data_IF_537650825949
#
_entry.id   IF_537650825949
#
_cell.length_a   1.000
_cell.length_b   1.000
_cell.length_c   1.000
_cell.angle_alpha   90.00
_cell.angle_beta   90.00
_cell.angle_gamma   90.00
#
_symmetry.space_group_name_H-M   'P 1'
#
loop_
_entity.id
_entity.type
_entity.pdbx_description
1 polymer ?
#
# COMPACT_ATOMS: atom_id res chain seq x y z
N UNK A 1 -16.38 7.64 -16.64
CA UNK A 1 -16.61 7.08 -15.10
C UNK A 1 -18.03 6.85 -14.78
N UNK A 2 -17.48 5.75 -14.11
CA UNK A 2 -18.10 4.39 -12.95
C UNK A 2 -18.22 5.19 -11.63
N UNK A 3 -19.40 5.01 -10.80
CA UNK A 3 -19.03 5.28 -9.49
C UNK A 3 -20.14 4.06 -8.58
N UNK A 4 -19.07 3.88 -7.53
CA UNK A 4 -19.83 3.22 -6.56
C UNK A 4 -19.68 3.59 -5.35
N UNK A 5 -20.35 3.22 -4.68
CA UNK A 5 -20.92 3.87 -2.72
C UNK A 5 -20.43 2.38 -2.05
N UNK A 6 -19.14 2.55 -1.31
CA UNK A 6 -18.81 1.83 0.09
C UNK A 6 -19.57 2.26 1.28
N UNK A 7 -19.39 1.30 2.11
CA UNK A 7 -19.67 1.40 3.80
C UNK A 7 -18.46 1.09 4.20
N UNK A 8 -17.47 0.47 4.02
CA UNK A 8 -16.16 0.30 4.19
C UNK A 8 -15.34 1.92 5.12
N UNK A 9 -14.72 1.30 6.59
CA UNK A 9 -14.13 2.72 6.82
C UNK A 9 -13.33 2.74 6.49
N UNK A 10 -11.73 2.11 5.62
CA UNK A 10 -10.84 2.20 4.40
C UNK A 10 -11.10 1.97 3.65
N UNK A 11 -10.07 2.20 2.25
CA UNK A 11 -10.16 2.18 0.88
C UNK A 11 -9.42 0.50 0.70
N UNK A 12 -8.65 -0.12 1.75
CA UNK A 12 -7.80 -0.97 1.29
C UNK A 12 -8.81 -2.09 0.84
N UNK A 13 -9.41 -2.31 0.89
CA UNK A 13 -10.33 -3.44 0.32
C UNK A 13 -11.42 -3.53 -1.07
N UNK A 14 -11.49 -2.12 -1.49
CA UNK A 14 -12.35 -1.44 -2.64
C UNK A 14 -11.66 -1.96 -3.98
N UNK A 15 -10.50 -1.78 -3.81
CA UNK A 15 -9.72 -1.92 -5.31
C UNK A 15 -10.26 -3.22 -5.98
N UNK A 16 -10.03 -4.49 -4.99
CA UNK A 16 -10.23 -5.39 -6.04
C UNK A 16 -11.91 -6.26 -6.38
N UNK A 17 -12.56 -5.42 -5.42
CA UNK A 17 -14.42 -5.14 -5.74
C UNK A 17 -14.78 -4.19 -6.97
N UNK A 18 -13.92 -3.31 -7.11
CA UNK A 18 -14.11 -2.05 -8.16
C UNK A 18 -13.48 -2.74 -9.48
N UNK A 19 -12.63 -4.05 -9.60
CA UNK A 19 -12.12 -4.40 -10.20
C UNK A 19 -13.24 -5.57 -10.86
N UNK A 20 -13.70 -6.26 -10.15
CA UNK A 20 -14.66 -7.33 -10.28
C UNK A 20 -15.80 -6.60 -11.16
N UNK A 21 -16.35 -5.27 -10.06
CA UNK A 21 -17.71 -4.55 -10.86
C UNK A 21 -17.43 -4.50 -12.42
N UNK A 22 -16.12 -4.29 -12.78
CA UNK A 22 -15.49 -3.68 -13.90
C UNK A 22 -15.41 -4.62 -14.91
N UNK A 23 -15.15 -5.89 -14.62
CA UNK A 23 -15.30 -6.84 -15.20
C UNK A 23 -16.69 -7.12 -15.64
N UNK A 24 -17.99 -7.38 -14.99
CA UNK A 24 -19.51 -7.81 -14.64
C UNK A 24 -19.83 -7.14 -15.71
N UNK A 25 -19.49 -5.50 -15.75
CA UNK A 25 -20.02 -4.56 -16.83
C UNK A 25 -19.36 -4.43 -18.12
N UNK A 26 -18.68 -4.76 -18.02
CA UNK A 26 -17.04 -4.45 -19.62
C UNK A 26 -17.31 -5.35 -20.09
N UNK A 27 -17.13 -7.34 -19.33
CA UNK A 27 -16.79 -8.37 -20.23
C UNK A 27 -15.32 -8.60 -19.66
N UNK A 28 -14.62 -8.05 -19.27
CA UNK A 28 -12.82 -8.04 -19.31
C UNK A 28 -12.63 -7.38 -18.64
N UNK A 29 -11.41 -7.74 -17.65
CA UNK A 29 -10.76 -6.78 -16.65
C UNK A 29 -9.73 -5.74 -17.69
N UNK A 30 -9.18 -4.65 -17.24
CA UNK A 30 -9.22 -3.40 -17.44
C UNK A 30 -7.04 -4.39 -17.90
N UNK A 31 -6.40 -3.39 -18.88
CA UNK A 31 -5.53 -4.40 -19.17
C UNK A 31 -4.30 -3.26 -17.72
N UNK A 32 -4.87 -2.13 -17.24
CA UNK A 32 -3.78 -0.97 -16.74
C UNK A 32 -4.98 -0.89 -15.72
N UNK A 33 -4.46 -0.17 -14.70
CA UNK A 33 -5.00 0.40 -13.19
C UNK A 33 -4.11 1.02 -12.22
N UNK A 34 -4.37 2.43 -12.61
CA UNK A 34 -3.65 3.02 -11.50
C UNK A 34 -4.25 3.84 -10.05
N UNK A 35 -3.86 3.38 -9.29
CA UNK A 35 -4.50 3.95 -7.69
C UNK A 35 -3.98 4.73 -6.60
N UNK A 36 -4.41 5.01 -5.81
CA UNK A 36 -3.75 5.70 -4.67
C UNK A 36 -2.94 5.26 -3.73
N UNK A 37 -2.35 5.47 -2.90
CA UNK A 37 -1.67 4.60 -2.20
C UNK A 37 -2.21 4.22 -0.95
N UNK A 38 -4.01 4.76 -0.67
CA UNK A 38 -4.75 3.87 0.18
C UNK A 38 -5.17 2.79 -0.17
N UNK A 39 -5.65 2.86 -1.66
CA UNK A 39 -5.68 1.32 -2.18
C UNK A 39 -4.90 0.37 -2.48
N UNK A 40 -3.24 0.92 -1.99
CA UNK A 40 -1.91 0.07 -2.84
C UNK A 40 -1.69 -0.48 -0.99
N UNK A 41 -1.86 -2.27 -1.24
CA UNK A 41 -1.73 -2.76 0.06
C UNK A 41 -1.04 -4.17 -1.00
N UNK A 42 -0.22 -4.94 0.30
CA UNK A 42 -0.45 -6.23 -0.31
C UNK A 42 -1.18 -7.61 -1.09
N UNK A 43 -2.73 -7.58 -0.78
CA UNK A 43 -3.21 -8.43 -1.02
C UNK A 43 -4.09 -7.42 -2.48
N UNK A 44 -4.01 -5.96 -2.58
CA UNK A 44 -4.43 -5.92 -3.78
C UNK A 44 -3.34 -5.91 -4.80
N UNK A 45 -1.86 -5.75 -4.66
CA UNK A 45 -0.78 -6.00 -5.39
C UNK A 45 -1.23 -7.72 -5.69
N UNK A 46 -1.39 -8.53 -5.00
CA UNK A 46 -1.65 -10.25 -5.06
C UNK A 46 -2.99 -10.29 -6.21
N UNK A 47 -3.97 -9.71 -6.02
CA UNK A 47 -5.05 -9.96 -6.16
C UNK A 47 -5.04 -9.08 -7.92
N UNK A 48 -4.65 -7.88 -8.28
CA UNK A 48 -4.24 -7.85 -9.54
C UNK A 48 -3.18 -8.21 -10.46
N UNK A 49 -2.42 -8.92 -9.85
CA UNK A 49 -1.42 -9.80 -10.44
C UNK A 49 -2.40 -11.32 -10.28
N UNK A 50 -3.45 -11.61 -9.90
CA UNK A 50 -4.06 -12.70 -10.36
C UNK A 50 -5.22 -12.57 -11.33
N UNK A 51 -5.62 -11.16 -11.62
CA UNK A 51 -6.44 -10.90 -12.88
C UNK A 51 -5.99 -10.37 -13.85
N UNK A 52 -4.23 -10.66 -13.84
CA UNK A 52 -3.40 -10.16 -14.99
C UNK A 52 -3.48 -8.43 -15.38
N UNK A 53 -4.14 -7.82 -13.86
CA UNK A 53 -3.84 -6.57 -14.45
C UNK A 53 -2.59 -6.05 -14.23
N UNK A 54 -2.22 -4.60 -15.20
CA UNK A 54 -1.00 -4.58 -14.57
C UNK A 54 -1.24 -3.26 -14.00
N UNK A 55 -0.55 -3.32 -12.38
CA UNK A 55 -1.14 -2.33 -11.35
C UNK A 55 -0.05 -1.11 -10.82
N UNK A 56 -0.23 0.08 -11.26
CA UNK A 56 0.74 1.23 -10.81
C UNK A 56 -0.02 1.92 -9.66
N UNK A 57 0.83 1.61 -8.49
CA UNK A 57 0.32 2.62 -7.18
C UNK A 57 1.16 3.03 -6.23
N UNK A 58 1.22 3.30 -5.40
CA UNK A 58 1.97 4.11 -4.05
C UNK A 58 1.73 2.92 -3.08
N UNK A 59 3.06 2.60 -2.40
CA UNK A 59 2.82 1.87 -1.55
C UNK A 59 3.22 3.51 -0.46
N UNK A 60 1.98 4.02 0.37
CA UNK A 60 2.60 5.15 0.31
C UNK A 60 3.74 5.39 1.59
N UNK A 61 3.82 6.83 1.75
CA UNK A 61 5.11 6.93 2.54
C UNK A 61 5.19 6.23 3.32
N UNK A 62 3.99 5.33 4.30
CA UNK A 62 4.32 4.74 5.49
C UNK A 62 5.01 3.40 5.20
N UNK A 63 5.73 3.13 4.26
CA UNK A 63 6.37 1.77 3.90
C UNK A 63 7.65 2.85 3.49
N UNK A 64 7.96 3.98 3.21
CA UNK A 64 9.03 4.69 2.93
C UNK A 64 9.85 5.30 4.43
N UNK A 65 8.30 5.24 5.26
CA UNK A 65 8.04 5.91 6.52
C UNK A 65 9.11 4.54 7.11
N UNK A 66 10.36 3.89 7.45
CA UNK A 66 10.88 3.14 7.98
C UNK A 66 10.47 3.70 9.64
N UNK A 67 9.78 2.68 10.25
CA UNK A 67 9.48 3.03 11.34
C UNK A 67 10.59 4.11 12.06
N UNK A 68 10.82 4.75 12.55
CA UNK A 68 11.91 5.73 13.38
C UNK A 68 11.65 4.67 14.80
N UNK A 69 12.48 4.18 14.43
CA UNK A 69 12.24 3.14 16.20
C UNK A 69 12.18 4.34 17.21
N UNK A 70 10.48 3.83 17.80
CA UNK A 70 10.24 4.26 18.82
C UNK A 70 10.83 3.57 19.72
N UNK A 71 12.06 4.92 20.52
CA UNK A 71 12.80 4.73 21.30
C UNK A 71 14.66 4.90 20.73
N UNK A 72 14.95 5.47 19.26
CA UNK A 72 15.92 6.25 19.22
C UNK A 72 17.52 4.97 18.70
N UNK A 73 17.46 4.12 18.73
CA UNK A 73 18.34 2.58 18.11
C UNK A 73 18.76 3.40 16.92
N UNK A 74 19.60 3.32 17.00
CA UNK A 74 21.00 4.07 16.04
C UNK A 74 21.61 2.43 15.29
N UNK A 75 20.78 1.27 15.90
CA UNK A 75 21.32 0.28 14.80
C UNK A 75 20.21 -0.25 14.17
N UNK A 76 20.61 0.39 12.85
CA UNK A 76 19.32 -0.19 11.97
C UNK A 76 19.41 -1.70 11.14
N UNK A 77 18.38 -2.76 10.90
CA UNK A 77 18.43 -3.61 10.60
C UNK A 77 19.44 -4.07 9.44
N UNK A 78 19.65 -2.69 8.90
CA UNK A 78 20.70 -2.97 7.94
C UNK A 78 22.60 -3.61 8.30
N UNK A 79 22.56 -3.26 9.32
CA UNK A 79 23.79 -3.01 10.08
C UNK A 79 23.77 -4.49 10.93
N UNK A 80 23.12 -5.64 10.34
CA UNK A 80 22.92 -6.58 11.01
C UNK A 80 23.42 -7.68 9.98
N UNK A 81 24.31 -8.66 10.18
CA UNK A 81 24.60 -9.75 8.63
C UNK A 81 23.62 -10.76 8.77
N UNK A 82 23.19 -11.52 8.17
CA UNK A 82 22.45 -12.91 8.49
C UNK A 82 23.84 -13.75 7.76
N UNK A 83 24.33 -14.67 9.22
CA UNK A 83 24.72 -15.84 8.58
C UNK A 83 23.57 -16.98 8.28
N UNK A 84 24.29 -17.72 7.01
CA UNK A 84 23.39 -18.83 6.33
C UNK A 84 23.49 -19.73 6.52
N UNK A 85 24.46 -20.36 7.36
CA UNK A 85 24.94 -21.36 7.82
C UNK A 85 24.36 -22.00 9.40
N UNK A 86 24.17 -21.36 10.18
CA UNK A 86 23.65 -21.09 11.63
C UNK A 86 21.63 -21.00 11.58
N UNK A 87 21.68 -19.92 10.25
CA UNK A 87 20.20 -19.16 10.30
C UNK A 87 20.02 -18.05 11.66
N UNK A 88 21.16 -17.10 11.68
CA UNK A 88 21.39 -15.96 13.07
C UNK A 88 21.58 -15.22 12.04
N UNK A 89 21.28 -13.73 13.08
CA UNK A 89 21.85 -12.70 12.37
C UNK A 89 22.60 -12.03 13.13
N UNK A 90 23.82 -11.76 13.03
CA UNK A 90 24.93 -11.33 13.67
C UNK A 90 24.74 -9.95 13.88
N UNK A 91 24.62 -8.86 15.49
CA UNK A 91 24.70 -7.94 15.38
C UNK A 91 26.10 -6.97 15.33
N UNK A 92 25.94 -5.55 14.81
CA UNK A 92 27.45 -5.05 14.97
C UNK A 92 28.09 -5.16 16.15
N UNK A 93 27.50 -5.70 17.59
CA UNK A 93 28.64 -5.43 18.35
C UNK A 93 28.79 -7.59 18.74
N UNK A 94 28.47 -7.79 17.66
CA UNK A 94 29.04 -9.57 17.42
C UNK A 94 28.50 -10.45 18.23
N UNK A 95 27.11 -9.96 18.55
CA UNK A 95 26.18 -10.75 19.34
C UNK A 95 25.51 -11.56 18.59
N UNK A 96 24.35 -12.59 18.86
CA UNK A 96 23.67 -13.86 17.83
C UNK A 96 22.54 -13.48 18.26
N UNK A 97 21.50 -13.09 16.96
CA UNK A 97 20.14 -13.36 17.47
C UNK A 97 19.61 -14.49 16.35
N UNK A 98 19.05 -15.40 17.65
CA UNK A 98 18.66 -16.96 16.88
C UNK A 98 17.30 -16.57 16.18
N UNK A 99 16.81 -17.21 15.27
CA UNK A 99 15.48 -17.41 15.14
C UNK A 99 14.48 -18.03 15.66
N UNK A 100 13.24 -17.26 15.71
CA UNK A 100 12.04 -17.61 16.70
C UNK A 100 11.38 -17.94 16.37
N UNK A 101 10.59 -17.47 15.03
CA UNK A 101 9.16 -17.86 14.63
C UNK A 101 9.03 -17.22 13.13
N UNK A 102 8.10 -17.55 12.25
CA UNK A 102 7.77 -16.69 11.31
C UNK A 102 6.38 -15.94 11.32
N UNK A 103 6.15 -14.79 10.78
CA UNK A 103 4.94 -14.59 11.26
C UNK A 103 4.45 -14.14 9.18
N UNK A 104 3.61 -14.52 9.38
CA UNK A 104 2.55 -14.82 8.13
C UNK A 104 1.51 -13.49 7.64
N UNK A 105 2.27 -12.62 6.46
CA UNK A 105 1.35 -11.87 6.57
C UNK A 105 1.09 -11.78 5.03
N UNK A 106 0.16 -11.30 4.55
CA UNK A 106 -0.65 -11.63 3.14
C UNK A 106 0.64 -10.67 2.49
N UNK A 107 1.01 -11.64 1.34
CA UNK A 107 1.76 -11.09 0.04
C UNK A 107 3.65 -11.02 0.76
N UNK A 108 3.64 -11.63 2.06
CA UNK A 108 5.34 -11.21 2.92
C UNK A 108 5.47 -12.64 3.86
N UNK A 109 6.29 -13.26 4.11
CA UNK A 109 6.48 -14.07 5.02
C UNK A 109 7.81 -13.29 5.93
N UNK A 110 7.71 -13.57 7.36
CA UNK A 110 8.75 -12.11 8.00
C UNK A 110 8.95 -13.16 8.72
N UNK A 111 10.68 -13.65 8.65
CA UNK A 111 11.19 -13.80 10.07
C UNK A 111 11.71 -13.24 10.71
N UNK A 112 11.58 -13.81 12.42
CA UNK A 112 12.24 -13.28 13.60
C UNK A 112 12.70 -13.12 14.21
N UNK A 113 14.32 -12.74 14.51
CA UNK A 113 15.52 -13.07 15.47
C UNK A 113 15.87 -12.03 16.05
N UNK A 114 15.62 -13.25 17.56
CA UNK A 114 15.74 -12.58 18.87
C UNK A 114 17.14 -12.56 19.45
N UNK A 115 17.92 -11.57 19.80
CA UNK A 115 18.93 -11.77 20.69
C UNK A 115 18.60 -12.32 22.43
N UNK A 116 20.03 -12.51 22.63
CA UNK A 116 19.55 -13.30 24.44
C UNK A 116 19.41 -11.81 25.37
N UNK A 117 18.58 -11.65 25.80
CA UNK A 117 18.00 -10.66 27.30
C UNK A 117 19.65 -10.00 27.58
N UNK A 118 20.17 -11.23 28.17
CA UNK A 118 21.50 -11.43 29.30
C UNK A 118 22.66 -10.40 28.32
N UNK A 119 22.94 -10.83 26.70
CA UNK A 119 24.00 -10.45 26.26
C UNK A 119 23.61 -9.01 25.78
N UNK A 120 22.22 -8.71 25.61
CA UNK A 120 21.89 -7.36 25.71
C UNK A 120 22.03 -6.18 26.70
N UNK A 121 21.95 -7.41 27.83
CA UNK A 121 21.77 -6.25 29.40
C UNK A 121 23.07 -5.93 29.38
N UNK A 122 24.23 -6.90 29.10
CA UNK A 122 25.44 -5.96 29.56
C UNK A 122 26.51 -5.36 27.90
N UNK A 123 25.78 -5.36 27.31
CA UNK A 123 26.11 -4.19 25.83
C UNK A 123 25.73 -2.96 25.95
N UNK A 124 27.38 -2.52 25.66
CA UNK A 124 27.97 -0.74 26.01
C UNK A 124 26.51 -0.26 24.57
N UNK A 125 26.27 -0.75 23.93
CA UNK A 125 25.52 0.27 22.61
C UNK A 125 24.00 -0.19 23.00
N UNK A 126 23.74 -0.76 24.77
CA UNK A 126 22.26 -1.41 24.66
C UNK A 126 21.46 -0.11 24.19
N UNK A 127 21.31 0.93 24.49
CA UNK A 127 20.61 2.22 24.81
C UNK A 127 20.52 2.90 23.44
N UNK A 128 21.50 2.45 22.47
CA UNK A 128 21.24 3.06 21.51
C UNK A 128 20.81 1.75 20.33
N UNK A 129 20.92 0.52 20.80
CA UNK A 129 20.63 -0.19 20.21
C UNK A 129 18.69 -0.84 20.38
N UNK A 130 18.55 -0.77 21.76
CA UNK A 130 17.53 -1.74 22.04
C UNK A 130 15.97 -0.72 21.98
N UNK A 131 15.15 -0.61 22.04
CA UNK A 131 14.04 0.16 22.04
C UNK A 131 13.19 -0.19 23.36
N UNK A 132 12.68 0.46 23.99
CA UNK A 132 12.01 0.57 25.85
C UNK A 132 11.28 -0.53 25.82
N UNK A 133 10.83 -1.48 25.50
CA UNK A 133 9.97 -2.71 25.28
C UNK A 133 11.01 -3.96 24.74
N UNK A 134 11.92 -3.68 24.58
CA UNK A 134 13.34 -4.80 24.55
C UNK A 134 13.78 -4.67 25.69
N UNK A 135 14.26 -3.43 26.15
CA UNK A 135 15.21 -3.16 27.01
C UNK A 135 14.31 -3.96 28.26
N UNK A 136 12.95 -4.06 28.39
CA UNK A 136 12.21 -4.49 29.59
C UNK A 136 12.60 -5.96 30.03
N UNK A 137 11.69 -6.95 28.79
CA UNK A 137 11.31 -8.00 28.08
C UNK A 137 12.26 -9.14 27.49
N UNK A 138 12.56 -8.19 26.79
CA UNK A 138 13.60 -9.50 25.76
C UNK A 138 15.08 -8.55 24.91
N UNK A 139 15.61 -9.19 24.13
CA UNK A 139 16.91 -8.76 23.56
C UNK A 139 16.65 -8.16 22.78
N UNK A 140 17.22 -7.60 21.59
CA UNK A 140 17.20 -7.25 20.49
C UNK A 140 16.47 -8.11 19.32
N UNK A 141 15.43 -7.14 18.58
CA UNK A 141 14.74 -7.90 17.70
C UNK A 141 15.00 -7.40 16.24
N UNK A 142 14.69 -8.34 15.23
CA UNK A 142 15.14 -7.88 14.51
C UNK A 142 14.27 -8.86 13.30
N UNK A 143 13.69 -8.14 12.48
CA UNK A 143 12.82 -8.59 11.39
C UNK A 143 13.16 -8.88 9.71
N UNK A 144 13.13 -9.94 9.02
CA UNK A 144 13.85 -10.17 7.80
C UNK A 144 12.36 -10.35 7.29
N UNK A 145 11.89 -9.62 6.41
CA UNK A 145 10.90 -9.77 5.23
C UNK A 145 11.10 -10.50 3.80
N UNK A 146 10.75 -11.57 3.51
CA UNK A 146 10.70 -12.12 1.90
C UNK A 146 8.92 -11.70 1.69
N UNK A 147 9.38 -10.78 0.85
CA UNK A 147 8.02 -10.27 -0.01
C UNK A 147 7.73 -11.74 -1.10
N UNK A 148 6.62 -12.38 -1.70
CA UNK A 148 6.08 -12.80 -2.50
C UNK A 148 6.66 -12.30 -3.78
N UNK A 149 6.60 -13.58 -4.92
CA UNK A 149 7.01 -13.06 -6.29
C UNK A 149 6.05 -11.54 -7.24
N UNK A 150 4.71 -11.72 -6.36
CA UNK A 150 3.81 -10.62 -7.24
C UNK A 150 4.25 -9.27 -6.29
N UNK A 151 4.33 -9.28 -5.16
CA UNK A 151 5.01 -7.76 -4.60
C UNK A 151 6.40 -7.23 -5.19
N UNK A 152 7.45 -8.61 -5.18
CA UNK A 152 9.17 -8.29 -5.75
C UNK A 152 8.73 -7.61 -7.27
N UNK A 153 7.95 -7.91 -7.84
CA UNK A 153 7.71 -7.69 -9.94
C UNK A 153 6.92 -6.45 -9.50
N UNK A 154 5.84 -6.08 -8.39
CA UNK A 154 5.20 -4.74 -8.22
C UNK A 154 6.45 -3.51 -7.76
N UNK A 155 7.29 -3.90 -6.85
CA UNK A 155 8.14 -3.17 -6.59
C UNK A 155 9.57 -2.93 -7.71
N UNK A 156 9.64 -3.74 -7.97
CA UNK A 156 10.38 -3.60 -9.64
C UNK A 156 9.76 -2.99 -10.46
N UNK A 157 8.57 -3.05 -11.06
CA UNK A 157 7.67 -2.21 -12.02
C UNK A 157 7.95 -0.63 -11.48
N UNK A 158 7.65 -0.01 -10.02
CA UNK A 158 7.36 0.71 -9.45
C UNK A 158 8.61 1.68 -9.35
N UNK A 159 9.70 1.03 -9.31
CA UNK A 159 11.12 1.65 -9.29
C UNK A 159 11.36 2.36 -10.60
N UNK A 160 10.93 1.89 -12.05
CA UNK A 160 11.20 2.62 -13.00
C UNK A 160 10.29 3.68 -13.43
N UNK A 161 11.25 4.43 -14.03
CA UNK A 161 10.69 5.58 -14.85
C UNK A 161 9.64 6.04 -15.51
N UNK A 162 9.24 4.61 -16.13
CA UNK A 162 8.01 4.31 -16.56
C UNK A 162 7.15 4.85 -15.88
N UNK A 163 7.02 4.05 -14.52
CA UNK A 163 6.09 3.49 -13.58
C UNK A 163 6.19 4.73 -13.40
N UNK A 164 7.05 5.37 -12.57
CA UNK A 164 6.56 6.83 -12.15
C UNK A 164 5.74 7.92 -12.75
N UNK A 165 6.28 7.58 -13.98
CA UNK A 165 5.57 8.93 -15.26
C UNK A 165 4.12 8.23 -15.53
N UNK A 166 3.27 7.03 -15.17
CA UNK A 166 2.23 6.48 -15.62
C UNK A 166 1.47 6.86 -14.01
N UNK A 167 2.19 6.68 -12.98
CA UNK A 167 2.06 6.89 -11.54
C UNK A 167 1.40 8.34 -11.46
N UNK A 168 2.18 9.60 -12.10
CA UNK A 168 2.32 10.46 -12.01
C UNK A 168 0.76 11.53 -12.88
N UNK A 169 -0.03 10.62 -14.07
CA UNK A 169 -1.18 10.66 -14.09
C UNK A 169 -2.34 10.63 -13.25
N UNK A 170 -1.81 9.98 -12.27
CA UNK A 170 -3.19 9.38 -10.98
C UNK A 170 -4.03 10.84 -10.80
N UNK A 171 -3.15 12.41 -10.70
CA UNK A 171 -3.21 13.18 -9.86
C UNK A 171 -4.62 14.17 -11.49
N UNK A 172 -4.76 13.61 -12.38
CA UNK A 172 -5.33 13.42 -13.66
C UNK A 172 -6.66 13.13 -13.80
N UNK A 173 -6.33 11.50 -13.42
CA UNK A 173 -7.24 10.88 -13.92
C UNK A 173 -8.19 10.67 -12.72
N UNK A 174 -7.70 10.61 -11.30
CA UNK A 174 -8.50 10.55 -9.99
C UNK A 174 -9.59 11.37 -9.48
N UNK A 175 -7.85 12.69 -8.95
CA UNK A 175 -8.20 13.44 -8.85
C UNK A 175 -8.93 14.61 -9.20
N UNK A 176 -8.45 14.91 -10.08
CA UNK A 176 -9.57 15.95 -11.35
C UNK A 176 -11.26 15.64 -10.93
N UNK A 177 -11.97 14.07 -11.51
CA UNK A 177 -13.04 13.72 -11.50
C UNK A 177 -13.73 14.36 -9.79
N UNK A 178 -13.20 13.90 -9.02
CA UNK A 178 -13.50 14.07 -7.28
C UNK A 178 -13.58 15.93 -7.23
N UNK A 179 -12.59 16.64 -7.47
CA UNK A 179 -12.87 17.92 -7.15
C UNK A 179 -13.71 18.65 -7.86
N UNK A 180 -14.05 18.33 -9.33
CA UNK A 180 -14.88 18.68 -10.34
C UNK A 180 -16.26 18.12 -9.53
N UNK A 181 -16.66 17.30 -8.93
CA UNK A 181 -18.10 16.86 -8.62
C UNK A 181 -17.95 17.89 -7.50
N UNK A 182 -17.30 17.93 -6.50
CA UNK A 182 -17.19 18.67 -4.99
C UNK A 182 -17.45 19.89 -5.70
N UNK A 183 -16.98 20.76 -7.06
CA UNK A 183 -16.72 22.32 -6.90
C UNK A 183 -17.93 22.22 -7.96
N UNK A 184 -18.30 21.32 -9.15
CA UNK A 184 -19.11 21.72 -9.90
C UNK A 184 -20.71 20.99 -9.65
N UNK A 185 -20.46 20.24 -9.39
CA UNK A 185 -22.06 19.34 -8.73
C UNK A 185 -22.51 19.83 -7.35
N UNK A 186 -21.38 20.56 -6.61
CA UNK A 186 -21.63 20.51 -5.15
C UNK A 186 -21.82 19.72 -4.18
N UNK A 187 -21.63 18.39 -4.73
CA UNK A 187 -21.45 17.19 -3.50
C UNK A 187 -19.87 17.34 -2.95
N UNK A 188 -19.93 17.80 -2.06
CA UNK A 188 -19.24 18.03 -0.92
C UNK A 188 -19.51 17.28 0.13
N UNK A 189 -20.80 16.52 0.21
CA UNK A 189 -21.08 15.52 1.23
C UNK A 189 -22.81 15.16 1.02
N UNK A 190 -22.66 13.99 1.06
CA UNK A 190 -24.21 13.55 0.62
C UNK A 190 -25.14 13.84 1.30
N UNK A 191 -26.36 14.35 0.98
CA UNK A 191 -27.70 14.86 1.34
C UNK A 191 -28.96 13.39 2.27
N UNK A 192 -28.69 12.99 0.88
CA UNK A 192 -29.10 11.56 1.85
C UNK A 192 -28.57 10.49 2.82
N UNK A 193 -29.64 9.90 2.77
CA UNK A 193 -29.02 8.91 4.83
C UNK A 193 -28.71 7.89 3.74
N UNK A 194 -29.61 6.71 3.13
CA UNK A 194 -29.72 5.52 3.26
C UNK A 194 -28.60 4.94 1.69
N UNK A 195 -27.97 4.15 1.65
CA UNK A 195 -27.14 3.76 1.11
C UNK A 195 -27.51 4.11 -0.50
N UNK A 196 -28.42 3.09 -0.72
CA UNK A 196 -29.01 3.25 -2.29
C UNK A 196 -29.37 4.63 -2.06
N UNK A 197 -30.12 5.57 -1.64
CA UNK A 197 -30.33 7.08 -2.33
C UNK A 197 -28.38 7.98 -2.00
N UNK A 198 -27.68 7.57 -1.70
CA UNK A 198 -26.63 8.13 -1.52
C UNK A 198 -25.75 7.64 -2.87
N UNK A 199 -25.77 6.32 -3.42
CA UNK A 199 -25.68 5.93 -4.67
C UNK A 199 -26.22 6.93 -5.68
N UNK A 200 -27.72 6.80 -5.89
CA UNK A 200 -28.33 7.65 -6.42
C UNK A 200 -27.28 9.26 -6.89
N UNK A 201 -27.30 9.44 -5.71
CA UNK A 201 -26.95 11.22 -5.79
C UNK A 201 -25.65 11.31 -5.81
N UNK A 202 -24.72 9.90 -6.02
CA UNK A 202 -22.99 10.06 -5.99
C UNK A 202 -23.36 10.08 -8.18
N UNK A 203 -24.21 8.59 -8.59
CA UNK A 203 -24.51 8.43 -9.88
C UNK A 203 -25.20 9.16 -10.83
N UNK A 204 -25.66 10.61 -9.88
CA UNK A 204 -25.94 11.76 -10.69
C UNK A 204 -25.08 13.00 -10.89
N UNK A 205 -24.33 13.08 -9.95
CA UNK A 205 -22.88 13.55 -10.08
C UNK A 205 -21.93 13.13 -10.93
N UNK A 206 -21.89 11.46 -10.91
CA UNK A 206 -20.93 11.11 -12.35
C UNK A 206 -21.61 11.01 -13.50
N UNK A 207 -22.47 10.94 -13.23
CA UNK A 207 -23.44 11.40 -15.40
C UNK A 207 -23.55 12.79 -15.67
N UNK A 208 -23.71 13.42 -14.93
CA UNK A 208 -23.19 15.23 -15.33
C UNK A 208 -22.31 15.01 -15.47
N UNK A 209 -20.95 14.58 -14.92
CA UNK A 209 -19.53 15.03 -15.27
C UNK A 209 -19.29 13.96 -16.72
N UNK A 210 -20.19 13.04 -16.84
CA UNK A 210 -19.75 12.13 -17.88
C UNK A 210 -20.41 12.92 -19.62
N UNK A 211 -21.94 13.20 -19.31
CA UNK A 211 -22.05 14.31 -19.98
C UNK A 211 -21.60 15.72 -21.09
N UNK A 212 -20.89 16.39 -19.72
CA UNK A 212 -20.54 17.71 -19.84
C UNK A 212 -18.59 17.32 -20.67
N UNK A 213 -18.31 16.06 -20.50
CA UNK A 213 -17.32 15.49 -21.16
C UNK A 213 -17.33 15.14 -22.51
N UNK A 214 -18.62 14.02 -22.56
CA UNK A 214 -19.20 14.25 -23.90
C UNK A 214 -19.02 15.50 -24.80
N UNK A 215 -19.91 16.33 -24.17
CA UNK A 215 -20.38 17.30 -25.07
C UNK A 215 -18.81 18.04 -25.36
N UNK A 216 -17.45 18.32 -24.80
CA UNK A 216 -16.69 18.83 -24.82
C UNK A 216 -16.33 18.24 -25.84
N UNK A 217 -15.78 16.53 -26.10
CA UNK A 217 -15.26 16.01 -26.99
C UNK A 217 -15.91 16.15 -28.14
N UNK A 218 -17.45 16.43 -28.29
CA UNK A 218 -18.32 16.14 -29.64
C UNK A 218 -18.29 17.25 -30.46
N UNK A 219 -17.94 18.74 -29.15
CA UNK A 219 -17.49 19.97 -30.18
C UNK A 219 -15.68 19.93 -30.35
N UNK A 220 -15.05 18.90 -30.69
CA UNK A 220 -13.55 19.36 -31.29
C UNK A 220 -13.79 18.42 -32.21
N UNK A 221 -14.50 17.24 -32.41
CA UNK A 221 -14.86 16.34 -33.70
C UNK A 221 -15.45 17.58 -34.89
N UNK A 222 -16.52 17.77 -34.74
CA UNK A 222 -17.55 18.68 -35.29
C UNK A 222 -16.65 20.18 -36.03
N UNK A 223 -15.67 20.49 -35.42
CA UNK A 223 -14.96 21.60 -36.39
C UNK A 223 -13.63 21.08 -36.95
#
# INVERSE_FOLDING_TARGET
>A
MGVAVSQASNDAKELPLAMDRFQEQYGSYPAQVVADGDFTNHESVIAMHQRGIEFFGGFGERRLRRPKAKGGGVYRAELFTHDPQTDQMICPENKRLRFQYFDHQPGRTIRVYIARKEECHVCPSRQACCGQSELKQTGRKITVSEDQVPIRRFDERMSTAHAKRIYRQRARVAEFPHAWIKSKCGLRQFRCRTTSKVACEALFAALTCNLQRYMKLSSFINR
#
